data_IF_609278650340
#
_entry.id   IF_609278650340
#
_cell.length_a   1.000
_cell.length_b   1.000
_cell.length_c   1.000
_cell.angle_alpha   90.00
_cell.angle_beta   90.00
_cell.angle_gamma   90.00
#
_symmetry.space_group_name_H-M   'P 1'
#
loop_
_entity.id
_entity.type
_entity.pdbx_description
1 polymer ?
#
# COMPACT_ATOMS: atom_id res chain seq x y z
N UNK A 1 -3.59 -1.30 -2.68
CA UNK A 1 -1.64 -1.82 -2.77
C UNK A 1 -1.68 -3.58 -2.00
N UNK A 2 -2.51 -3.62 -1.06
CA UNK A 2 -2.14 -5.29 -0.63
C UNK A 2 -2.61 -6.24 -1.73
N UNK A 3 -3.51 -6.30 -1.65
CA UNK A 3 -3.76 -7.07 -3.04
C UNK A 3 -3.41 -7.17 -4.22
N UNK A 4 -3.01 -5.68 -4.41
CA UNK A 4 -1.76 -5.86 -6.07
C UNK A 4 -0.46 -6.87 -5.39
N UNK A 5 -0.32 -6.40 -4.19
CA UNK A 5 1.13 -7.11 -3.18
C UNK A 5 1.39 -8.69 -3.54
N UNK A 6 0.26 -9.12 -2.93
CA UNK A 6 0.26 -10.43 -2.87
C UNK A 6 -0.08 -11.25 -4.49
N UNK A 7 -1.20 -10.81 -5.38
CA UNK A 7 -0.63 -11.20 -6.37
C UNK A 7 0.54 -10.78 -7.78
N UNK A 8 0.89 -9.98 -7.46
CA UNK A 8 2.64 -9.88 -7.89
C UNK A 8 4.02 -10.67 -7.47
N UNK A 9 3.58 -10.75 -5.68
CA UNK A 9 4.48 -12.05 -5.25
C UNK A 9 4.23 -13.02 -5.71
N UNK A 10 3.13 -13.54 -5.79
CA UNK A 10 2.59 -15.03 -5.79
C UNK A 10 2.46 -15.34 -4.34
N UNK A 11 1.89 -14.73 -3.12
CA UNK A 11 2.13 -15.36 -2.01
C UNK A 11 0.44 -15.20 -1.73
N UNK A 12 0.31 -15.77 -0.53
CA UNK A 12 -1.33 -16.09 -0.04
C UNK A 12 -1.53 -14.86 0.88
N UNK A 13 -0.22 -14.23 1.40
CA UNK A 13 -0.61 -13.48 2.44
C UNK A 13 -0.22 -13.95 4.22
N UNK A 14 -0.82 -13.49 4.88
CA UNK A 14 -0.72 -13.70 6.43
C UNK A 14 0.57 -13.87 7.08
N UNK A 15 1.39 -15.00 6.73
CA UNK A 15 2.47 -16.16 6.93
C UNK A 15 3.33 -15.52 5.87
N UNK A 16 5.01 -15.18 6.49
CA UNK A 16 6.16 -15.38 5.49
C UNK A 16 6.33 -13.75 4.44
N UNK A 17 5.33 -13.00 4.41
CA UNK A 17 5.34 -11.71 4.14
C UNK A 17 5.54 -10.44 5.08
N UNK A 18 6.61 -9.00 4.92
CA UNK A 18 6.27 -8.34 6.03
C UNK A 18 6.25 -7.09 4.60
N UNK A 19 5.95 -6.21 5.12
CA UNK A 19 5.13 -4.75 5.01
C UNK A 19 6.29 -3.71 5.50
N UNK A 20 6.45 -2.47 5.00
CA UNK A 20 6.94 -1.44 5.35
C UNK A 20 5.78 -0.12 4.48
N UNK A 21 5.64 0.70 5.39
CA UNK A 21 4.54 1.34 4.79
C UNK A 21 5.01 3.25 5.29
N UNK A 22 5.21 3.64 4.00
CA UNK A 22 6.39 5.24 4.58
C UNK A 22 5.06 6.55 4.63
N UNK A 23 3.96 6.03 4.60
CA UNK A 23 2.71 7.57 4.60
C UNK A 23 3.16 8.21 5.96
N UNK A 24 3.65 7.69 7.06
CA UNK A 24 3.07 8.50 8.42
C UNK A 24 2.06 7.86 8.74
N UNK A 25 1.43 8.26 10.10
CA UNK A 25 -0.41 8.13 11.01
C UNK A 25 -0.99 8.80 10.33
N UNK A 26 -0.49 10.06 9.72
CA UNK A 26 -1.67 11.25 9.90
C UNK A 26 -2.39 10.56 8.43
N UNK A 27 -3.92 10.58 8.70
CA UNK A 27 -4.97 10.81 7.67
C UNK A 27 -5.12 12.02 6.82
N UNK A 28 -5.54 12.21 5.71
CA UNK A 28 -6.06 10.43 4.74
C UNK A 28 -4.98 9.49 4.14
N UNK A 29 -3.78 10.34 4.44
CA UNK A 29 -3.18 9.17 3.75
C UNK A 29 -2.62 7.94 4.48
N UNK A 30 -2.36 8.25 5.66
CA UNK A 30 -2.08 7.21 6.91
C UNK A 30 -3.45 5.74 6.60
N UNK A 31 -4.67 6.02 6.02
CA UNK A 31 -5.64 4.85 5.82
C UNK A 31 -5.02 3.67 4.97
N UNK A 32 -4.13 3.98 4.27
CA UNK A 32 -3.91 3.08 3.56
C UNK A 32 -3.10 1.82 4.10
N UNK A 33 -2.60 2.15 5.62
CA UNK A 33 -1.87 0.90 6.50
C UNK A 33 -2.87 -0.09 6.51
N UNK A 34 -4.55 0.70 7.12
CA UNK A 34 -5.45 -0.38 7.55
C UNK A 34 -5.69 -1.45 6.29
N UNK A 35 -5.80 -0.56 5.11
CA UNK A 35 -6.07 -1.54 3.63
C UNK A 35 -5.00 -1.97 3.42
N UNK A 36 -3.77 -2.26 3.54
CA UNK A 36 -2.11 -3.09 3.31
C UNK A 36 -3.01 -4.32 4.68
N UNK A 37 -3.32 -3.79 6.09
CA UNK A 37 -3.07 -4.77 6.91
C UNK A 37 -4.30 -6.12 6.86
N UNK A 38 -5.70 -5.46 6.27
CA UNK A 38 -6.50 -6.15 5.70
C UNK A 38 -6.49 -7.05 4.25
N UNK A 39 -5.77 -6.35 3.48
CA UNK A 39 -5.26 -7.20 2.54
C UNK A 39 -4.50 -8.41 2.72
N UNK A 40 -3.21 -7.96 3.19
CA UNK A 40 -2.15 -8.79 3.20
C UNK A 40 -1.77 -9.96 4.60
N UNK A 41 -2.78 -9.28 5.55
CA UNK A 41 -2.20 -9.95 7.19
C UNK A 41 -1.04 -9.77 7.89
N UNK A 42 -0.07 -8.53 6.90
CA UNK A 42 0.67 -8.14 7.52
C UNK A 42 0.11 -7.10 8.62
N UNK A 43 1.01 -7.15 9.62
CA UNK A 43 -0.05 -6.26 10.75
C UNK A 43 0.88 -5.50 11.68
N UNK A 44 0.51 -4.71 12.73
CA UNK A 44 1.68 -3.86 13.66
C UNK A 44 1.64 -4.89 14.93
N UNK A 45 0.37 -5.29 15.03
CA UNK A 45 0.75 -6.26 15.96
C UNK A 45 1.04 -7.60 16.09
N UNK A 46 1.12 -8.11 14.77
CA UNK A 46 2.32 -8.90 14.30
C UNK A 46 3.18 -8.63 14.18
N UNK A 47 4.43 -7.51 14.18
CA UNK A 47 5.32 -7.02 13.98
C UNK A 47 5.77 -7.31 12.36
N UNK A 48 5.33 -7.88 11.87
CA UNK A 48 5.31 -7.75 9.78
C UNK A 48 4.77 -6.80 9.38
N UNK A 49 4.61 -5.65 9.78
CA UNK A 49 4.10 -4.70 9.51
C UNK A 49 4.79 -3.02 9.83
N UNK A 50 6.00 -2.85 9.01
CA UNK A 50 6.41 -1.22 9.97
C UNK A 50 5.82 0.20 9.63
N UNK A 51 5.43 1.10 9.90
CA UNK A 51 5.27 2.27 9.61
C UNK A 51 6.23 2.60 10.08
N UNK A 52 6.47 4.29 8.86
CA UNK A 52 7.62 5.32 8.73
C UNK A 52 6.90 6.37 8.27
N UNK A 53 7.45 7.26 8.95
CA UNK A 53 7.28 8.86 8.76
C UNK A 53 7.99 9.29 7.86
N UNK A 54 7.45 9.05 6.68
CA UNK A 54 7.92 9.19 5.55
C UNK A 54 7.25 10.19 4.29
N UNK A 55 5.58 10.31 5.01
CA UNK A 55 4.55 11.08 4.04
C UNK A 55 4.51 11.12 2.43
N UNK A 56 5.11 9.81 2.28
CA UNK A 56 5.07 9.32 0.69
C UNK A 56 4.06 8.15 0.95
N UNK A 57 2.95 8.31 -0.14
CA UNK A 57 2.24 6.66 -0.13
C UNK A 57 2.72 5.99 -0.85
N UNK A 58 3.53 5.10 -0.49
CA UNK A 58 4.36 3.75 -1.17
C UNK A 58 4.12 2.99 0.32
N UNK A 59 4.51 2.02 0.05
CA UNK A 59 4.51 0.45 0.72
C UNK A 59 5.42 -0.36 0.13
N UNK A 60 6.52 -1.29 0.82
CA UNK A 60 7.66 -2.17 0.73
C UNK A 60 6.84 -3.73 0.88
N UNK A 61 6.90 -4.34 -0.12
CA UNK A 61 6.56 -5.39 0.37
C UNK A 61 7.98 -6.43 -0.06
N UNK A 62 7.70 -7.51 1.30
CA UNK A 62 8.81 -8.25 1.18
C UNK A 62 8.58 -9.90 1.21
N UNK A 63 8.76 -11.02 0.12
CA UNK A 63 8.04 -12.63 0.54
C UNK A 63 8.56 -13.24 -0.47
N UNK A 64 9.30 -14.53 -0.45
CA UNK A 64 9.23 -15.35 -1.02
C UNK A 64 11.18 -15.27 -1.84
N UNK A 65 12.05 -14.61 -1.20
CA UNK A 65 12.89 -13.83 -2.19
C UNK A 65 12.26 -12.70 -3.08
N UNK A 66 11.54 -11.92 -2.83
CA UNK A 66 11.58 -10.84 -3.96
C UNK A 66 11.37 -9.50 -2.97
N UNK A 67 11.19 -8.73 -3.72
CA UNK A 67 11.01 -6.91 -3.16
C UNK A 67 9.95 -6.22 -4.19
N UNK A 68 8.88 -6.02 -3.66
CA UNK A 68 8.07 -5.40 -4.65
C UNK A 68 7.36 -3.96 -3.62
N UNK A 69 8.18 -2.91 -4.43
CA UNK A 69 8.12 -1.62 -4.31
C UNK A 69 6.47 -1.37 -4.79
N UNK A 70 5.44 -0.45 -4.09
CA UNK A 70 4.41 0.24 -4.34
C UNK A 70 4.18 1.47 -4.50
N UNK A 71 3.92 2.15 -4.88
CA UNK A 71 3.73 3.70 -4.87
C UNK A 71 2.15 4.38 -5.82
N UNK A 72 1.65 4.88 -4.69
CA UNK A 72 0.03 5.98 -5.25
C UNK A 72 0.41 6.94 -5.98
N UNK A 73 0.10 6.94 -6.97
CA UNK A 73 0.33 7.82 -8.03
C UNK A 73 -0.09 9.45 -7.33
N UNK A 74 1.10 10.37 -7.91
CA UNK A 74 1.09 11.29 -6.93
C UNK A 74 -0.35 12.67 -6.88
N UNK A 75 -0.80 12.02 -8.13
CA UNK A 75 -2.36 13.00 -9.03
C UNK A 75 -2.99 12.66 -7.90
N UNK A 76 -3.35 11.48 -7.56
CA UNK A 76 -4.21 10.90 -6.64
C UNK A 76 -4.04 11.25 -5.07
N UNK A 77 -2.94 11.41 -4.63
CA UNK A 77 -2.45 11.84 -3.64
C UNK A 77 -3.46 13.23 -3.16
N UNK A 78 -2.51 14.29 -4.10
CA UNK A 78 -3.35 15.73 -4.00
C UNK A 78 -5.25 15.67 -4.10
N UNK A 79 -5.66 14.31 -5.10
CA UNK A 79 -6.80 14.76 -5.07
C UNK A 79 -7.10 14.13 -3.55
N UNK A 80 -6.68 13.14 -2.80
CA UNK A 80 -7.58 12.88 -1.36
C UNK A 80 -6.77 13.96 -0.59
N UNK A 81 -5.85 14.94 -1.05
CA UNK A 81 -5.36 16.04 0.03
C UNK A 81 -6.50 17.07 0.07
N UNK A 82 -7.08 17.05 -1.05
CA UNK A 82 -7.81 18.86 -1.22
C UNK A 82 -9.22 18.07 -1.79
N UNK A 83 -9.88 17.21 -1.94
CA UNK A 83 -11.32 16.90 -1.77
C UNK A 83 -11.48 17.19 -0.97
N UNK A 84 -13.34 18.15 -1.42
CA UNK A 84 -14.33 18.43 -0.10
C UNK A 84 -15.03 16.95 0.01
N UNK A 85 -15.49 16.02 -0.95
CA UNK A 85 -16.44 15.26 -1.39
C UNK A 85 -14.92 13.41 -0.94
N UNK A 86 -14.78 13.70 0.15
CA UNK A 86 -14.06 12.09 0.39
C UNK A 86 -14.40 10.68 0.09
N UNK A 87 -15.68 10.56 0.59
CA UNK A 87 -16.38 9.27 -0.39
C UNK A 87 -17.08 8.96 -1.37
N UNK A 88 -16.78 10.42 -2.26
CA UNK A 88 -16.78 10.23 -3.89
C UNK A 88 -15.97 9.69 -4.02
N UNK A 89 -15.04 10.13 -3.85
CA UNK A 89 -13.60 10.34 -4.88
C UNK A 89 -12.98 8.92 -4.22
N UNK A 90 -13.40 7.74 -2.81
CA UNK A 90 -13.22 6.91 -2.66
C UNK A 90 -14.10 5.40 -3.40
N UNK A 91 -14.84 5.99 -3.53
CA UNK A 91 -16.08 5.21 -4.60
C UNK A 91 -15.12 5.42 -6.27
N UNK A 92 -14.73 6.68 -6.50
CA UNK A 92 -13.98 6.66 -7.52
C UNK A 92 -12.89 5.65 -8.25
N UNK A 93 -12.41 5.92 -7.14
CA UNK A 93 -10.67 5.44 -6.96
C UNK A 93 -10.90 3.78 -6.67
N UNK A 94 -11.93 3.10 -6.00
CA UNK A 94 -12.13 1.86 -5.89
C UNK A 94 -12.16 1.29 -7.21
N UNK A 95 -13.27 1.91 -8.21
CA UNK A 95 -13.25 1.48 -9.89
C UNK A 95 -12.19 1.58 -11.13
N UNK A 96 -11.04 2.03 -10.57
CA UNK A 96 -9.90 2.17 -11.15
C UNK A 96 -8.94 1.12 -11.41
N UNK A 97 -8.39 0.81 -12.65
CA UNK A 97 -7.66 -0.03 -13.28
C UNK A 97 -6.47 0.09 -11.76
N UNK A 98 -5.75 -1.13 -11.52
CA UNK A 98 -4.27 -1.07 -10.79
C UNK A 98 -3.31 -0.13 -11.37
N UNK A 99 -3.07 -0.09 -12.78
CA UNK A 99 -2.15 1.19 -13.55
C UNK A 99 -2.61 2.48 -13.25
N UNK A 100 -3.83 2.53 -13.19
CA UNK A 100 -4.20 4.26 -12.62
C UNK A 100 -3.92 4.62 -11.44
N UNK A 101 -3.90 3.33 -10.70
CA UNK A 101 -3.47 3.98 -8.99
C UNK A 101 -2.15 4.22 -8.58
N UNK A 102 -1.34 2.83 -9.26
CA UNK A 102 -0.34 2.90 -8.95
C UNK A 102 1.08 2.65 -9.72
N UNK A 103 2.23 2.91 -9.25
CA UNK A 103 3.28 2.33 -9.91
C UNK A 103 3.75 1.25 -9.16
N UNK A 104 4.82 0.33 -9.68
CA UNK A 104 5.44 -0.17 -9.13
C UNK A 104 6.19 -1.27 -9.48
N UNK A 105 7.82 -1.76 -8.78
CA UNK A 105 8.86 -1.82 -8.87
C UNK A 105 9.08 -3.74 -8.18
N UNK A 106 9.38 -4.61 -9.35
CA UNK A 106 9.55 -6.17 -8.62
C UNK A 106 10.97 -6.24 -8.83
N UNK A 107 11.14 -6.93 -7.78
CA UNK A 107 13.20 -7.21 -7.71
C UNK A 107 13.33 -8.31 -6.66
N UNK A 108 14.25 -8.53 -7.32
CA UNK A 108 15.11 -10.01 -6.47
C UNK A 108 15.58 -9.45 -4.55
N UNK A 109 15.24 -10.20 -4.08
CA UNK A 109 15.71 -9.67 -2.91
C UNK A 109 17.35 -9.36 -2.27
N UNK A 110 17.66 -8.15 -1.90
CA UNK A 110 18.92 -7.73 -1.78
C UNK A 110 19.47 -8.14 -0.66
#
# INVERSE_FOLDING_TARGET
MGRLALRLLGHPGYHGIQAVVETGTTPPISCMIDGIQMATGCTTGKGNLVVRDGGEPRATFVAGGKTLRVQLKPQLVEEFRTTEEPEELARRVLRLPEEELFTWELSPLS
#
